data_IF_412336595923
#
_entry.id   IF_412336595923
#
_cell.length_a   1.000
_cell.length_b   1.000
_cell.length_c   1.000
_cell.angle_alpha   90.00
_cell.angle_beta   90.00
_cell.angle_gamma   90.00
#
_symmetry.space_group_name_H-M   'P 1'
#
loop_
_entity.id
_entity.type
_entity.pdbx_description
1 polymer ?
#
# COMPACT_ATOMS: atom_id res chain seq x y z
N UNK A 1 15.05 4.58 -4.30
CA UNK A 1 14.58 5.69 -4.04
C UNK A 1 14.78 5.94 -2.51
N UNK A 2 13.77 4.73 -2.08
CA UNK A 2 13.79 4.54 -0.86
C UNK A 2 15.11 4.45 0.27
N UNK A 3 15.84 3.28 -0.41
CA UNK A 3 17.09 2.77 -0.19
C UNK A 3 18.16 4.39 -0.04
N UNK A 4 18.24 5.12 -1.03
CA UNK A 4 19.46 5.89 -0.92
C UNK A 4 19.02 7.28 -0.17
N UNK A 5 17.57 7.47 0.48
CA UNK A 5 16.96 8.23 1.53
C UNK A 5 17.31 7.76 2.80
N UNK A 6 17.20 6.47 3.06
CA UNK A 6 17.69 6.58 4.20
C UNK A 6 19.16 6.48 4.01
N UNK A 7 20.15 5.61 3.17
CA UNK A 7 21.81 5.74 3.43
C UNK A 7 22.13 7.21 3.46
N UNK A 8 21.43 8.04 3.21
CA UNK A 8 22.04 9.60 2.78
C UNK A 8 22.70 9.72 1.75
N UNK A 9 22.05 9.28 0.65
CA UNK A 9 22.64 9.33 -0.63
C UNK A 9 22.24 10.14 -1.46
N UNK A 10 23.02 10.96 -2.02
CA UNK A 10 22.60 12.70 -2.61
C UNK A 10 21.38 12.10 -4.24
N UNK A 11 21.50 11.01 -4.56
CA UNK A 11 20.96 10.31 -5.83
C UNK A 11 20.20 9.33 -6.11
N UNK A 12 19.00 8.91 -6.47
CA UNK A 12 18.59 7.63 -6.85
C UNK A 12 19.62 6.60 -7.58
N UNK A 13 19.10 5.37 -7.17
CA UNK A 13 19.89 4.73 -8.00
C UNK A 13 18.59 3.54 -8.76
N UNK A 14 19.53 2.70 -9.72
CA UNK A 14 18.53 1.92 -10.79
C UNK A 14 18.92 0.39 -9.70
N UNK A 15 17.76 -0.35 -9.50
CA UNK A 15 17.63 -1.38 -8.86
C UNK A 15 16.90 -2.40 -10.06
N UNK A 16 16.57 -3.72 -9.94
CA UNK A 16 16.32 -4.26 -10.12
C UNK A 16 15.07 -4.70 -9.73
N UNK A 17 13.88 -4.35 -10.08
CA UNK A 17 12.49 -4.30 -9.63
C UNK A 17 12.14 -5.86 -9.03
N UNK A 18 11.96 -6.11 -8.00
CA UNK A 18 11.41 -7.62 -7.62
C UNK A 18 9.97 -7.28 -7.42
N UNK A 19 9.51 -6.24 -6.71
CA UNK A 19 8.07 -6.20 -6.06
C UNK A 19 6.47 -6.89 -6.84
N UNK A 20 6.04 -7.91 -6.27
CA UNK A 20 4.43 -8.33 -7.33
C UNK A 20 3.32 -7.42 -7.22
N UNK A 21 3.88 -5.75 -6.22
CA UNK A 21 3.21 -4.85 -6.29
C UNK A 21 2.77 -4.21 -7.14
N UNK A 22 1.57 -4.50 -7.98
CA UNK A 22 0.47 -3.69 -9.24
C UNK A 22 1.27 -2.14 -8.91
N UNK A 23 1.41 -1.25 -10.16
CA UNK A 23 1.60 -0.48 -10.16
C UNK A 23 3.04 0.48 -9.90
N UNK A 24 3.64 -0.24 -8.23
CA UNK A 24 4.91 0.19 -8.32
C UNK A 24 6.20 -0.19 -9.07
N UNK A 25 6.05 -1.68 -10.37
CA UNK A 25 7.06 -1.65 -10.84
C UNK A 25 8.06 -1.21 -11.83
N UNK A 26 8.54 -0.01 -11.17
CA UNK A 26 9.45 0.80 -11.84
C UNK A 26 10.88 0.05 -11.65
N UNK A 27 11.24 0.25 -12.78
CA UNK A 27 13.26 -0.16 -12.34
C UNK A 27 14.08 1.00 -12.41
N UNK A 28 13.87 1.79 -13.22
CA UNK A 28 14.31 2.70 -13.46
C UNK A 28 14.24 4.23 -13.00
N UNK A 29 15.33 4.84 -12.59
CA UNK A 29 15.43 6.30 -11.93
C UNK A 29 14.51 7.49 -12.83
N UNK A 30 13.54 7.49 -12.96
CA UNK A 30 13.11 8.51 -14.38
C UNK A 30 12.80 9.98 -13.43
N UNK A 31 11.69 9.65 -12.25
CA UNK A 31 11.99 11.22 -11.80
C UNK A 31 12.93 10.67 -10.35
N UNK A 32 13.44 9.69 -10.12
CA UNK A 32 13.89 9.11 -8.22
C UNK A 32 15.17 10.35 -7.92
N UNK A 33 15.73 10.65 -8.96
CA UNK A 33 17.06 11.89 -8.48
C UNK A 33 16.50 13.00 -7.95
N UNK A 34 15.17 13.68 -8.76
CA UNK A 34 14.31 14.70 -8.18
C UNK A 34 13.42 14.82 -6.95
N UNK A 35 12.63 13.50 -6.86
CA UNK A 35 12.32 13.10 -5.40
C UNK A 35 13.12 12.78 -4.29
N UNK A 36 14.58 12.40 -4.55
CA UNK A 36 15.51 12.51 -3.44
C UNK A 36 15.87 13.58 -3.31
N UNK A 37 16.06 14.51 -4.16
CA UNK A 37 16.44 15.96 -3.87
C UNK A 37 15.50 16.75 -3.39
N UNK A 38 14.29 16.59 -3.22
CA UNK A 38 12.90 17.05 -2.82
C UNK A 38 12.64 16.77 -1.83
N UNK A 39 12.94 15.69 -0.96
CA UNK A 39 12.72 15.37 0.05
C UNK A 39 13.68 15.47 1.02
N UNK A 40 14.72 15.69 0.66
CA UNK A 40 15.86 16.07 1.54
C UNK A 40 16.01 17.64 2.53
N UNK A 41 14.35 18.36 1.21
CA UNK A 41 14.44 19.72 1.82
C UNK A 41 13.93 20.36 2.50
N UNK A 42 13.26 19.34 3.16
CA UNK A 42 12.33 18.77 4.61
C UNK A 42 12.62 17.78 5.50
N UNK A 43 14.04 17.68 5.55
CA UNK A 43 14.85 16.61 6.43
C UNK A 43 13.69 15.00 6.30
N UNK A 44 13.32 14.54 4.87
CA UNK A 44 11.92 13.56 4.75
C UNK A 44 12.92 12.29 4.84
N UNK A 45 12.30 11.40 4.47
CA UNK A 45 13.32 10.15 4.21
C UNK A 45 12.15 9.44 3.75
N UNK A 46 12.64 7.24 3.50
CA UNK A 46 11.52 6.69 3.21
C UNK A 46 11.82 5.47 3.11
N UNK A 47 10.80 4.22 3.31
CA UNK A 47 11.06 2.79 3.41
C UNK A 47 10.77 1.54 2.61
N UNK A 48 11.64 0.82 2.61
CA UNK A 48 11.49 -0.14 1.76
C UNK A 48 10.19 -1.18 2.62
N UNK A 49 9.42 -1.85 1.79
CA UNK A 49 8.01 -2.37 2.45
C UNK A 49 8.51 -3.70 1.43
N UNK A 50 7.86 -4.91 2.45
CA UNK A 50 7.75 -6.37 2.05
C UNK A 50 6.24 -5.91 0.98
N UNK A 51 6.17 -6.95 0.06
CA UNK A 51 4.89 -7.13 -0.19
C UNK A 51 3.93 -7.47 0.56
N UNK A 52 3.88 -8.75 0.89
CA UNK A 52 3.55 -9.47 1.90
C UNK A 52 2.83 -8.25 3.32
N UNK A 53 3.61 -7.24 3.80
CA UNK A 53 3.30 -6.59 4.31
C UNK A 53 2.06 -5.55 4.07
N UNK A 54 2.41 -5.26 2.41
CA UNK A 54 1.56 -4.05 1.67
C UNK A 54 -0.25 -4.82 1.35
N UNK A 55 0.24 -5.92 1.39
CA UNK A 55 -1.31 -6.81 0.82
C UNK A 55 -1.81 -6.88 2.27
N UNK A 56 -1.20 -7.16 3.39
CA UNK A 56 -1.84 -7.12 4.72
C UNK A 56 -2.56 -5.88 5.01
N UNK A 57 -1.85 -4.64 4.90
CA UNK A 57 -2.45 -2.97 5.21
C UNK A 57 -3.40 -2.85 4.25
N UNK A 58 -3.37 -3.36 2.71
CA UNK A 58 -4.84 -2.76 1.74
C UNK A 58 -5.87 -3.91 2.51
N UNK A 59 -5.29 -4.89 2.92
CA UNK A 59 -6.56 -5.97 3.42
C UNK A 59 -7.28 -4.89 4.82
N UNK A 60 -6.34 -4.67 5.81
CA UNK A 60 -6.63 -3.89 7.08
C UNK A 60 -7.39 -2.31 6.51
N UNK A 61 -7.29 -2.04 5.49
CA UNK A 61 -7.94 -0.55 4.94
C UNK A 61 -8.95 -0.98 4.28
N UNK A 62 -9.26 -1.77 4.20
CA UNK A 62 -10.91 -2.24 3.21
C UNK A 62 -11.59 -2.91 4.23
N UNK A 63 -11.02 -3.55 5.76
CA UNK A 63 -11.81 -4.55 6.49
C UNK A 63 -12.21 -3.43 7.05
N UNK A 64 -11.28 -2.64 7.79
CA UNK A 64 -11.16 -2.05 9.24
C UNK A 64 -11.92 -0.53 9.26
N UNK A 65 -10.92 0.39 8.12
CA UNK A 65 -11.22 1.51 7.70
C UNK A 65 -12.13 1.73 6.65
N UNK A 66 -12.59 0.51 5.68
CA UNK A 66 -13.87 0.65 4.77
C UNK A 66 -13.16 1.59 3.45
N UNK A 67 -11.72 1.55 3.41
CA UNK A 67 -10.73 2.36 2.67
C UNK A 67 -10.30 1.46 1.23
N UNK A 68 -11.12 0.94 0.43
CA UNK A 68 -10.83 0.20 -0.53
C UNK A 68 -10.07 1.13 -1.57
N UNK A 69 -8.38 0.53 -1.30
CA UNK A 69 -7.43 0.77 -2.23
C UNK A 69 -6.61 0.01 -2.92
N UNK A 70 -6.40 0.02 -4.07
CA UNK A 70 -5.27 -0.70 -4.82
C UNK A 70 -4.37 -0.66 -4.08
N UNK A 71 -3.34 -2.25 -4.36
CA UNK A 71 -1.95 -2.25 -3.47
C UNK A 71 -0.38 -1.10 -3.10
N UNK A 72 -0.70 -0.77 -4.62
CA UNK A 72 0.51 0.45 -4.35
C UNK A 72 -0.17 1.49 -3.68
N UNK A 73 -1.15 2.13 -3.80
CA UNK A 73 -1.81 2.67 -2.75
C UNK A 73 -1.84 3.19 -1.17
N UNK A 74 -1.37 1.79 -1.07
CA UNK A 74 -1.77 0.99 0.58
C UNK A 74 -0.31 1.57 1.22
N UNK A 75 1.08 1.47 0.17
CA UNK A 75 2.29 1.86 0.62
C UNK A 75 2.41 3.19 1.52
N UNK A 76 1.65 3.83 1.23
CA UNK A 76 1.89 5.28 1.74
C UNK A 76 1.74 5.04 3.41
N UNK A 77 0.88 4.18 3.89
CA UNK A 77 0.08 4.27 4.82
C UNK A 77 1.22 2.84 5.59
N UNK A 78 1.83 2.21 4.78
CA UNK A 78 3.33 1.36 5.30
C UNK A 78 4.01 1.86 5.88
N UNK A 79 4.50 2.70 4.93
CA UNK A 79 5.51 3.50 5.17
C UNK A 79 5.78 4.63 6.60
N UNK A 80 4.15 5.15 6.58
CA UNK A 80 3.79 5.47 8.21
C UNK A 80 3.76 4.37 9.59
N UNK A 81 3.40 3.15 9.54
CA UNK A 81 3.04 2.34 10.16
C UNK A 81 4.63 2.00 10.33
N UNK A 82 5.75 1.90 9.79
CA UNK A 82 6.75 1.60 9.83
C UNK A 82 7.99 2.87 10.26
N UNK A 83 7.44 4.08 10.04
CA UNK A 83 7.90 5.36 10.79
C UNK A 83 7.60 5.28 12.17
N UNK A 84 6.01 5.05 12.77
CA UNK A 84 5.58 5.35 14.04
C UNK A 84 6.65 3.99 14.86
N UNK A 85 7.03 2.43 14.23
CA UNK A 85 7.31 1.61 14.95
C UNK A 85 9.00 2.04 15.29
N UNK A 86 9.36 2.45 14.52
CA UNK A 86 11.32 3.53 14.57
C UNK A 86 11.09 4.55 15.23
N UNK A 87 9.95 5.09 15.76
CA UNK A 87 9.84 6.54 16.75
C UNK A 87 10.00 7.55 15.83
N UNK A 88 10.38 7.63 14.16
CA UNK A 88 10.57 8.54 13.38
C UNK A 88 9.23 9.80 13.93
N UNK A 89 8.20 9.20 14.09
CA UNK A 89 6.68 9.61 13.95
C UNK A 89 6.51 9.66 15.43
N UNK A 90 5.32 10.27 16.03
CA UNK A 90 4.79 9.71 17.48
C UNK A 90 3.10 9.87 17.17
N UNK A 91 2.71 9.14 18.05
CA UNK A 91 1.50 8.30 17.80
C UNK A 91 0.60 9.38 18.43
N UNK A 92 0.50 10.80 18.23
CA UNK A 92 0.07 12.14 18.40
C UNK A 92 -0.01 13.19 17.35
N UNK A 93 1.54 12.49 16.05
CA UNK A 93 1.81 13.59 14.87
C UNK A 93 0.18 13.50 14.20
N UNK A 94 0.19 14.15 13.30
CA UNK A 94 -0.62 14.17 12.31
C UNK A 94 -0.51 13.87 11.36
N UNK A 95 -0.43 12.99 10.29
CA UNK A 95 0.24 11.98 9.38
C UNK A 95 -1.21 12.43 8.19
N UNK A 96 -0.71 12.49 7.13
CA UNK A 96 -1.38 12.12 5.83
C UNK A 96 -0.80 11.51 4.71
N UNK A 97 -1.28 9.88 4.61
CA UNK A 97 -1.13 9.14 3.89
C UNK A 97 -2.25 8.93 2.20
N UNK A 98 -1.63 9.49 1.52
CA UNK A 98 -2.15 9.38 0.63
C UNK A 98 -3.05 7.94 -0.54
N UNK A 99 -3.94 7.97 -0.85
CA UNK A 99 -4.25 7.15 -1.27
C UNK A 99 -4.43 7.21 -2.65
N UNK A 100 -4.01 6.76 -3.92
CA UNK A 100 -3.85 7.36 -5.27
C UNK A 100 -4.50 6.59 -6.13
N UNK A 101 -5.37 5.55 -5.80
CA UNK A 101 -5.89 4.27 -6.42
C UNK A 101 -6.66 3.58 -5.88
N UNK A 102 -7.86 3.25 -6.50
CA UNK A 102 -9.10 2.48 -5.89
C UNK A 102 -8.86 1.07 -5.91
N UNK A 103 -9.77 -0.30 -5.42
CA UNK A 103 -9.16 -1.21 -5.61
C UNK A 103 -9.49 -1.55 -6.78
N UNK A 104 -10.67 -0.85 -7.57
CA UNK A 104 -10.79 -1.60 -8.83
C UNK A 104 -10.30 -1.04 -9.87
N UNK A 105 -8.85 -1.06 -9.39
CA UNK A 105 -7.94 -0.68 -11.07
C UNK A 105 -6.84 -1.98 -10.83
N UNK A 106 -7.63 -2.93 -9.88
CA UNK A 106 -6.47 -4.00 -9.87
C UNK A 106 -7.26 -5.06 -9.38
N UNK A 107 -8.43 -5.85 -10.62
CA UNK A 107 -8.91 -6.90 -10.45
C UNK A 107 -8.23 -8.32 -9.40
N UNK A 108 -6.70 -8.57 -10.02
CA UNK A 108 -5.99 -9.40 -9.07
C UNK A 108 -5.66 -9.14 -8.03
N UNK A 109 -5.64 -8.07 -7.05
CA UNK A 109 -5.34 -8.09 -5.92
C UNK A 109 -6.70 -8.13 -5.02
N UNK A 110 -7.72 -7.89 -5.92
CA UNK A 110 -9.31 -8.10 -5.39
C UNK A 110 -9.46 -9.40 -5.27
N UNK A 111 -9.20 -9.97 -5.97
CA UNK A 111 -9.02 -11.94 -5.89
C UNK A 111 -8.60 -12.38 -4.59
N UNK A 112 -7.25 -11.86 -4.60
CA UNK A 112 -6.11 -12.03 -3.29
C UNK A 112 -6.94 -11.37 -1.66
N UNK A 113 -7.51 -10.47 -2.04
CA UNK A 113 -8.10 -9.85 -0.95
C UNK A 113 -9.32 -10.49 -0.56
N UNK A 114 -10.05 -10.97 -1.02
CA UNK A 114 -10.72 -11.96 -0.44
C UNK A 114 -10.69 -13.13 -0.68
N UNK A 115 -9.29 -14.00 -1.16
CA UNK A 115 -8.75 -15.82 -1.07
C UNK A 115 -9.26 -16.38 -0.24
N UNK A 116 -9.75 -15.46 1.48
CA UNK A 116 -10.07 -16.35 2.69
C UNK A 116 -11.28 -15.93 2.89
N UNK A 117 -12.14 -15.19 2.18
CA UNK A 117 -13.98 -15.23 2.05
C UNK A 117 -14.71 -16.33 1.86
N UNK A 118 -15.35 -16.89 2.40
CA UNK A 118 -16.21 -18.02 2.13
C UNK A 118 -17.30 -16.50 1.57
N UNK A 119 -17.52 -16.86 0.18
CA UNK A 119 -18.66 -16.37 -0.39
C UNK A 119 -19.68 -17.07 -1.13
N UNK A 120 -21.05 -17.72 0.28
CA UNK A 120 -21.95 -18.33 0.01
C UNK A 120 -22.83 -17.82 -1.02
N UNK A 121 -22.97 -18.64 -2.22
CA UNK A 121 -23.68 -18.60 -3.58
C UNK A 121 -24.90 -19.09 -3.08
N UNK A 122 -25.60 -17.70 -3.27
CA UNK A 122 -27.37 -18.54 -2.78
C UNK A 122 -28.31 -18.78 -3.89
N UNK A 123 -28.76 -19.55 -4.16
CA UNK A 123 -30.05 -20.16 -5.42
C UNK A 123 -31.09 -19.40 -4.65
N UNK A 124 -31.76 -18.91 -6.12
CA UNK A 124 -32.89 -18.45 -5.84
C UNK A 124 -34.04 -18.98 -4.92
N UNK A 125 -34.31 -20.90 -4.84
CA UNK A 125 -34.83 -21.33 -3.74
C UNK A 125 -34.83 -20.81 -2.62
N UNK A 126 -33.08 -20.76 -1.82
CA UNK A 126 -32.95 -20.31 -0.85
C UNK A 126 -33.03 -18.99 -0.31
N UNK A 127 -32.98 -18.28 -1.44
CA UNK A 127 -33.20 -16.75 -1.14
C UNK A 127 -34.80 -16.40 -1.05
N UNK A 128 -35.66 -17.27 -1.29
CA UNK A 128 -37.07 -16.76 -0.91
C UNK A 128 -37.14 -17.70 0.28
N UNK A 129 -36.69 -18.76 0.87
CA UNK A 129 -37.24 -19.28 2.64
C UNK A 129 -36.04 -18.04 3.26
N UNK A 130 -34.93 -17.62 3.09
CA UNK A 130 -34.58 -16.39 3.83
C UNK A 130 -35.32 -14.88 3.98
N UNK A 131 -36.20 -14.81 2.64
CA UNK A 131 -37.23 -14.10 2.84
C UNK A 131 -38.20 -14.14 3.94
N UNK A 132 -38.77 -15.71 3.70
CA UNK A 132 -39.78 -16.29 4.52
C UNK A 132 -39.58 -16.19 6.15
N UNK A 133 -38.74 -15.94 6.49
CA UNK A 133 -38.10 -16.38 7.93
C UNK A 133 -37.65 -14.90 8.63
#
# INVERSE_FOLDING_TARGET
MATPLRDGDAQARDIQCTTKVSGLQVASVTDGHIAVTECRKTDGTGYLVEDEFVWKIQKDLARSEGVFCEPAAAVSVCGAINALQMGEIQADDIIVCPITGSGFKDPKSVERLVSDLDCPIVSNERFEDILAS
#
